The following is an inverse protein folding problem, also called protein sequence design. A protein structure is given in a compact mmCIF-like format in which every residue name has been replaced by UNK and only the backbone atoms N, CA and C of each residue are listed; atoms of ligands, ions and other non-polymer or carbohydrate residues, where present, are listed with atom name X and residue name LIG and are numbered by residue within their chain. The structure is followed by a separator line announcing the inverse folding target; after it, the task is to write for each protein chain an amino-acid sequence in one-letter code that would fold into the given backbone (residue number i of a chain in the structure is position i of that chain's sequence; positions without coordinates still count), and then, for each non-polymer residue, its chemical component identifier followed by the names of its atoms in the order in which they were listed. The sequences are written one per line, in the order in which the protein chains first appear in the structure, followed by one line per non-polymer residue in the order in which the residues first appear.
data_IF_315591535593
#
_entry.id   IF_315591535593
#
_cell.length_a   1.000
_cell.length_b   1.000
_cell.length_c   1.000
_cell.angle_alpha   90.00
_cell.angle_beta   90.00
_cell.angle_gamma   90.00
#
_symmetry.space_group_name_H-M   'P 1'
#
loop_
_entity.id
_entity.type
_entity.pdbx_description
1 polymer ?
#
# COMPACT_ATOMS: atom_id res chain seq x y z
N UNK A 1 18.07 -7.10 -1.37
CA UNK A 1 18.78 -5.77 -1.10
C UNK A 1 17.96 -4.81 -2.18
N UNK A 2 17.04 -3.83 -2.01
CA UNK A 2 16.65 -3.16 -2.36
C UNK A 2 17.40 -1.79 -1.96
N UNK A 3 18.04 -1.17 -2.71
CA UNK A 3 18.83 0.07 -2.29
C UNK A 3 18.14 1.08 -2.24
N UNK A 4 17.19 1.78 -1.14
CA UNK A 4 16.77 3.28 -1.47
C UNK A 4 17.93 3.90 -1.77
N UNK A 5 18.32 4.70 -2.51
CA UNK A 5 18.38 6.20 -2.97
C UNK A 5 18.37 6.86 -1.46
N UNK A 6 18.69 7.34 -0.44
CA UNK A 6 18.88 7.62 0.79
C UNK A 6 18.64 9.33 0.51
N UNK A 7 17.04 9.56 0.37
CA UNK A 7 16.58 10.99 0.32
C UNK A 7 16.97 11.43 2.17
N UNK A 8 18.13 12.30 2.44
CA UNK A 8 18.13 12.66 4.18
C UNK A 8 17.70 13.33 4.32
N UNK A 9 16.29 14.00 4.45
CA UNK A 9 15.89 15.35 5.23
C UNK A 9 15.57 15.14 6.75
N UNK A 10 16.04 15.63 7.51
CA UNK A 10 16.41 16.03 9.05
C UNK A 10 15.24 16.23 9.16
N UNK A 11 14.20 15.78 9.97
CA UNK A 11 13.30 16.92 11.33
C UNK A 11 13.90 16.92 12.49
N UNK A 12 13.65 17.90 13.31
CA UNK A 12 13.86 18.34 14.36
C UNK A 12 13.38 19.61 15.26
N UNK A 13 12.91 19.51 16.18
CA UNK A 13 12.47 20.52 17.58
C UNK A 13 13.02 21.71 18.27
N UNK A 14 12.47 22.84 18.44
CA UNK A 14 13.19 23.81 19.10
C UNK A 14 13.20 23.88 20.07
N UNK A 15 14.31 24.00 21.15
CA UNK A 15 14.05 25.61 21.21
C UNK A 15 15.94 26.34 21.53
N UNK A 16 15.86 27.53 21.03
CA UNK A 16 17.11 28.14 21.58
C UNK A 16 17.83 28.78 20.35
N UNK A 17 17.64 30.30 20.05
CA UNK A 17 18.29 30.97 19.19
C UNK A 17 20.22 31.18 19.62
N UNK A 18 21.04 30.31 19.04
CA UNK A 18 22.29 30.92 19.26
C UNK A 18 23.03 30.55 17.98
N UNK A 19 24.43 31.06 17.95
CA UNK A 19 25.28 31.07 16.69
C UNK A 19 25.33 29.78 15.49
N UNK A 20 24.58 28.72 15.80
CA UNK A 20 23.92 28.05 14.95
C UNK A 20 23.11 27.94 14.05
N UNK A 21 22.55 29.25 13.84
CA UNK A 21 21.43 29.66 13.23
C UNK A 21 21.72 29.97 11.41
N UNK A 22 23.01 30.68 11.47
CA UNK A 22 23.48 30.66 10.14
C UNK A 22 23.86 29.96 9.44
N UNK A 23 24.08 28.31 10.08
CA UNK A 23 23.94 27.23 9.34
C UNK A 23 22.80 27.38 8.78
N UNK A 24 21.48 27.16 9.03
CA UNK A 24 20.23 26.79 8.65
C UNK A 24 19.74 27.88 7.89
N UNK A 25 20.75 29.16 7.60
CA UNK A 25 19.86 30.24 6.74
C UNK A 25 20.76 29.77 5.15
N UNK A 26 21.44 28.80 5.23
CA UNK A 26 22.16 28.55 4.54
C UNK A 26 22.19 26.93 3.81
N UNK A 27 20.83 26.22 4.82
CA UNK A 27 20.85 25.20 4.23
C UNK A 27 19.73 25.15 3.25
N UNK A 28 19.64 24.20 2.20
CA UNK A 28 18.43 24.38 0.95
C UNK A 28 17.11 23.15 2.08
N UNK A 29 15.54 23.56 1.08
CA UNK A 29 14.95 22.82 1.36
C UNK A 29 14.47 21.71 0.79
N UNK A 30 15.29 21.55 -0.21
CA UNK A 30 15.28 20.00 -1.13
C UNK A 30 16.67 20.14 -1.88
N UNK A 31 17.46 19.15 -1.81
CA UNK A 31 18.75 19.09 -2.52
C UNK A 31 18.66 17.57 -3.11
N UNK A 32 19.70 17.19 -4.12
CA UNK A 32 20.03 15.79 -4.67
C UNK A 32 21.42 16.13 -4.15
N UNK A 33 22.36 14.79 -3.51
CA UNK A 33 23.64 14.64 -2.90
C UNK A 33 23.77 13.37 -3.42
N UNK A 34 25.22 13.30 -3.56
CA UNK A 34 26.00 12.31 -3.66
C UNK A 34 25.77 10.92 -2.85
N UNK A 35 25.72 9.89 -2.95
CA UNK A 35 25.77 8.81 -2.27
C UNK A 35 26.73 7.71 -2.78
N UNK A 36 27.80 7.60 -2.95
CA UNK A 36 29.17 6.84 -3.21
C UNK A 36 29.53 6.79 -1.87
N UNK A 37 29.31 4.91 -1.47
CA UNK A 37 29.64 4.72 -0.64
C UNK A 37 31.71 3.67 -0.48
N UNK A 38 31.72 3.99 -1.93
CA UNK A 38 33.33 3.40 -2.68
C UNK A 38 33.88 5.02 -2.06
N UNK A 39 33.09 6.31 -2.34
CA UNK A 39 33.95 7.00 -2.35
C UNK A 39 33.72 8.14 -1.15
N UNK A 40 34.01 7.83 0.29
CA UNK A 40 33.84 8.58 0.98
C UNK A 40 33.90 10.29 1.55
N UNK A 41 35.01 10.57 0.38
CA UNK A 41 34.75 12.19 0.94
C UNK A 41 33.66 13.17 -0.54
N UNK A 42 33.39 11.81 -1.33
CA UNK A 42 32.29 12.35 -1.73
C UNK A 42 30.75 12.02 -1.31
N UNK A 43 31.06 11.43 -0.07
CA UNK A 43 29.26 10.87 0.35
C UNK A 43 28.67 12.27 0.79
N UNK A 44 27.30 12.40 0.64
CA UNK A 44 26.53 13.65 1.18
C UNK A 44 26.88 14.71 0.34
N UNK A 45 28.07 14.83 -0.33
CA UNK A 45 28.51 16.30 -0.79
C UNK A 45 27.57 16.97 -1.67
N UNK A 46 27.27 18.48 -2.40
CA UNK A 46 26.95 18.59 -3.83
C UNK A 46 27.64 18.10 -4.67
N UNK A 47 28.78 17.56 -4.52
CA UNK A 47 29.86 18.01 -6.08
C UNK A 47 29.53 16.59 -6.95
N UNK A 48 28.05 17.12 -7.28
CA UNK A 48 27.50 16.38 -8.80
C UNK A 48 27.12 17.60 -9.81
N UNK A 49 28.05 17.82 -10.52
CA UNK A 49 28.23 18.76 -11.36
C UNK A 49 27.37 18.97 -12.02
N UNK A 50 26.52 20.30 -12.13
CA UNK A 50 26.79 20.89 -11.79
C UNK A 50 25.87 21.22 -10.13
N UNK A 51 26.82 21.50 -9.06
CA UNK A 51 26.04 21.51 -7.36
C UNK A 51 24.86 22.97 -7.48
N UNK A 52 24.77 23.75 -8.07
CA UNK A 52 23.88 24.55 -7.91
C UNK A 52 22.92 24.11 -8.28
N UNK A 53 22.70 23.11 -9.30
CA UNK A 53 21.39 23.03 -10.38
C UNK A 53 21.23 21.47 -9.57
N UNK A 54 21.27 21.16 -8.15
CA UNK A 54 21.03 19.90 -7.57
C UNK A 54 20.26 20.69 -6.17
N UNK A 55 19.96 22.26 -6.32
CA UNK A 55 19.02 22.72 -4.75
C UNK A 55 17.74 23.40 -5.22
N UNK A 56 16.87 23.60 -4.39
CA UNK A 56 15.66 24.04 -3.94
C UNK A 56 16.14 24.90 -2.71
N UNK A 57 16.36 26.00 -3.20
CA UNK A 57 16.25 26.88 -1.85
C UNK A 57 15.01 28.17 -1.33
N UNK A 58 14.50 28.16 -0.74
CA UNK A 58 13.57 29.34 -0.91
C UNK A 58 14.25 30.61 -0.48
N UNK A 59 13.66 31.84 -1.11
CA UNK A 59 14.71 33.33 -0.68
C UNK A 59 14.01 33.50 1.05
N UNK A 60 15.44 34.31 1.47
CA UNK A 60 14.69 34.18 3.24
C UNK A 60 13.59 35.28 3.30
N UNK A 61 13.09 36.06 2.54
CA UNK A 61 12.09 36.82 3.12
C UNK A 61 10.59 35.88 2.36
N UNK A 62 10.71 35.05 2.30
CA UNK A 62 9.94 34.01 1.64
C UNK A 62 9.48 32.93 2.49
N UNK A 63 10.49 32.69 3.21
CA UNK A 63 10.80 31.57 4.31
C UNK A 63 9.45 31.59 5.22
N UNK A 64 8.92 32.44 5.78
CA UNK A 64 7.67 32.26 6.54
C UNK A 64 6.15 32.30 6.43
N UNK A 65 6.72 32.10 4.76
CA UNK A 65 5.08 32.24 3.90
C UNK A 65 5.18 30.80 3.57
N UNK A 66 6.14 29.98 3.07
CA UNK A 66 6.55 28.80 2.47
C UNK A 66 7.13 27.72 3.59
N UNK A 67 6.43 27.56 4.62
CA UNK A 67 7.07 26.51 5.07
C UNK A 67 6.98 25.11 5.33
N UNK A 68 8.16 24.43 4.81
CA UNK A 68 7.32 22.75 3.90
C UNK A 68 7.73 22.10 5.07
N UNK A 69 6.74 21.20 5.50
CA UNK A 69 6.73 20.57 6.49
C UNK A 69 6.53 18.83 5.55
N UNK A 70 8.15 18.81 6.26
CA UNK A 70 8.27 17.46 5.81
C UNK A 70 7.08 15.81 5.96
N UNK A 71 6.56 14.95 5.03
CA UNK A 71 5.78 13.57 5.62
C UNK A 71 6.66 12.62 5.13
N UNK A 72 7.00 12.39 3.99
CA UNK A 72 7.76 10.92 3.10
C UNK A 72 8.69 11.88 1.88
N UNK A 73 9.34 11.11 1.30
CA UNK A 73 9.86 10.75 0.34
C UNK A 73 10.17 9.68 -0.60
N UNK A 74 9.79 9.53 -1.52
CA UNK A 74 10.02 7.36 -1.94
C UNK A 74 9.92 7.62 -3.49
N UNK A 75 10.53 6.81 -4.09
CA UNK A 75 11.16 6.42 -5.51
C UNK A 75 9.34 5.72 -5.97
N UNK A 76 8.99 6.04 -7.24
CA UNK A 76 8.44 5.66 -8.18
C UNK A 76 9.20 5.75 -9.82
N UNK A 77 9.00 4.55 -10.41
CA UNK A 77 9.56 4.57 -11.84
C UNK A 77 10.85 5.36 -11.99
N UNK A 78 11.03 6.53 -12.74
CA UNK A 78 12.11 7.15 -12.97
C UNK A 78 12.00 8.91 -12.27
N UNK A 79 10.99 8.88 -11.25
CA UNK A 79 11.19 10.06 -10.58
C UNK A 79 10.55 9.70 -8.82
N UNK A 80 11.68 11.16 -7.79
CA UNK A 80 11.43 11.03 -7.11
C UNK A 80 10.44 11.97 -6.33
N UNK A 81 9.52 11.67 -5.41
CA UNK A 81 8.39 12.10 -5.02
C UNK A 81 8.22 12.57 -3.42
N UNK A 82 8.47 13.74 -3.14
CA UNK A 82 8.14 14.51 -1.79
C UNK A 82 6.72 14.47 -1.32
N UNK A 83 6.16 14.22 -0.49
CA UNK A 83 5.42 14.53 0.04
C UNK A 83 5.22 15.22 1.39
N UNK A 84 4.82 16.57 1.03
CA UNK A 84 5.30 17.73 2.27
C UNK A 84 3.39 18.48 2.62
N UNK A 85 3.47 19.17 3.99
CA UNK A 85 2.33 20.36 4.19
C UNK A 85 2.75 21.61 3.98
N UNK A 86 2.30 22.51 3.39
CA UNK A 86 2.27 24.17 3.28
C UNK A 86 1.55 24.80 4.29
N UNK A 87 2.42 24.80 5.53
CA UNK A 87 1.67 25.20 7.04
C UNK A 87 1.91 26.71 6.60
N UNK A 88 1.75 27.25 5.77
CA UNK A 88 2.44 28.87 5.62
C UNK A 88 1.07 29.64 6.07
N UNK A 89 0.81 31.06 6.99
CA UNK A 89 0.08 31.27 7.31
C UNK A 89 -0.39 32.23 6.75
N UNK A 90 -1.27 31.80 5.60
CA UNK A 90 -2.29 32.44 5.10
C UNK A 90 -3.46 33.04 5.59
N UNK A 91 -3.56 34.33 6.52
CA UNK A 91 -4.92 34.65 7.35
C UNK A 91 -6.00 34.14 7.01
N UNK A 92 -6.49 33.54 5.73
CA UNK A 92 -7.93 32.72 5.38
C UNK A 92 -8.32 31.12 5.00
N UNK A 93 -8.74 30.68 5.26
CA UNK A 93 -9.72 29.72 5.81
C UNK A 93 -9.06 28.55 5.82
N UNK A 94 -9.58 27.56 6.73
CA UNK A 94 -9.10 25.89 7.09
C UNK A 94 -9.69 25.26 5.78
N UNK A 95 -10.06 25.60 4.52
CA UNK A 95 -10.37 25.38 3.68
C UNK A 95 -9.96 25.00 2.87
N UNK A 96 -8.40 25.81 2.61
CA UNK A 96 -7.46 25.20 1.25
C UNK A 96 -6.63 23.89 1.26
N UNK A 97 -6.41 23.17 0.51
CA UNK A 97 -5.50 21.69 0.71
C UNK A 97 -4.33 22.32 0.86
N UNK A 98 -3.59 22.20 2.05
CA UNK A 98 -2.42 22.32 2.52
C UNK A 98 -0.98 21.05 2.33
N UNK A 99 -1.71 20.14 1.49
CA UNK A 99 -1.35 19.09 1.46
C UNK A 99 -0.61 18.52 0.32
N UNK A 100 0.92 18.57 0.07
CA UNK A 100 1.22 18.32 -1.36
C UNK A 100 2.35 18.09 -2.02
N UNK A 101 2.47 17.25 -3.31
CA UNK A 101 3.46 15.94 -3.61
C UNK A 101 3.53 16.51 -4.03
N UNK A 102 5.20 17.22 -4.27
CA UNK A 102 6.02 17.50 -4.95
C UNK A 102 7.33 15.85 -6.10
N UNK A 103 7.22 15.99 -7.47
CA UNK A 103 8.03 15.23 -7.91
C UNK A 103 8.71 15.84 -8.85
N UNK A 104 9.91 15.04 -8.65
CA UNK A 104 10.98 15.55 -9.42
C UNK A 104 11.65 14.53 -10.46
N UNK A 105 12.78 14.81 -11.55
CA UNK A 105 12.90 13.97 -12.02
C UNK A 105 14.11 13.21 -11.89
N UNK A 106 15.07 11.36 -12.13
CA UNK A 106 16.12 11.35 -11.67
C UNK A 106 16.67 10.84 -12.72
N UNK A 107 18.24 11.58 -12.76
CA UNK A 107 18.94 10.97 -14.05
C UNK A 107 18.75 9.31 -14.30
N UNK A 108 18.26 9.19 -15.36
CA UNK A 108 18.64 7.34 -15.44
C UNK A 108 19.48 6.90 -15.83
N UNK A 109 20.42 6.24 -15.07
CA UNK A 109 21.42 5.64 -15.23
C UNK A 109 21.83 5.10 -16.89
N UNK A 110 22.22 5.61 -17.54
CA UNK A 110 22.61 4.73 -18.40
C UNK A 110 22.30 6.05 -19.74
N UNK A 111 22.08 7.08 -19.70
CA UNK A 111 22.21 8.28 -20.71
C UNK A 111 23.75 8.39 -20.87
N UNK A 112 24.27 8.18 -22.14
CA UNK A 112 25.57 8.88 -22.71
C UNK A 112 26.03 10.09 -22.03
N UNK A 113 27.69 10.19 -21.71
CA UNK A 113 27.67 11.83 -21.56
C UNK A 113 27.37 12.65 -22.56
N UNK A 114 27.17 12.51 -24.02
CA UNK A 114 26.89 13.49 -24.90
C UNK A 114 25.30 13.71 -25.36
N UNK A 115 24.38 13.55 -24.47
CA UNK A 115 23.19 13.92 -24.47
C UNK A 115 23.44 15.19 -23.32
N UNK A 116 22.21 16.05 -23.49
CA UNK A 116 22.34 17.22 -23.23
C UNK A 116 22.10 17.75 -21.76
N UNK A 117 22.94 18.57 -21.35
CA UNK A 117 23.33 18.92 -19.59
C UNK A 117 22.26 18.29 -18.70
N UNK A 118 23.01 17.74 -17.95
CA UNK A 118 22.55 17.28 -16.34
C UNK A 118 21.19 18.20 -15.60
N UNK A 119 19.80 17.87 -16.07
CA UNK A 119 18.75 18.56 -15.73
C UNK A 119 18.78 19.14 -14.35
N UNK A 120 18.65 20.65 -14.26
CA UNK A 120 18.25 21.16 -13.01
C UNK A 120 17.36 20.46 -12.10
N UNK A 121 17.29 20.36 -10.64
CA UNK A 121 16.59 20.17 -10.08
C UNK A 121 14.61 20.88 -10.44
N UNK A 122 15.22 22.24 -10.29
CA UNK A 122 14.31 23.26 -10.52
C UNK A 122 13.75 22.68 -11.66
N UNK A 123 13.71 22.56 -12.66
CA UNK A 123 13.41 22.51 -14.46
C UNK A 123 12.18 21.04 -14.28
N UNK A 124 12.58 20.20 -13.24
CA UNK A 124 12.05 19.05 -13.08
C UNK A 124 10.73 19.30 -12.18
N UNK A 125 11.11 20.05 -10.99
CA UNK A 125 10.48 20.36 -9.79
C UNK A 125 8.77 20.99 -10.09
N UNK A 126 7.82 20.07 -9.58
CA UNK A 126 6.35 20.42 -9.54
C UNK A 126 5.77 19.98 -8.24
N UNK A 127 5.00 20.98 -8.12
CA UNK A 127 3.99 20.84 -6.94
C UNK A 127 2.35 20.63 -7.42
N UNK A 128 2.18 19.24 -6.94
CA UNK A 128 1.17 19.20 -7.25
C UNK A 128 0.20 19.20 -5.66
N UNK A 129 -0.97 19.84 -5.64
CA UNK A 129 -1.97 19.79 -4.54
C UNK A 129 -3.09 18.50 -4.37
N UNK A 130 -2.61 17.97 -3.11
CA UNK A 130 -3.88 16.63 -2.84
C UNK A 130 -5.09 16.97 -2.29
N UNK A 131 -6.17 16.69 -2.55
CA UNK A 131 -7.44 17.01 -1.43
C UNK A 131 -7.89 15.79 -1.77
N UNK A 132 -8.28 15.51 -0.18
CA UNK A 132 -9.03 14.10 0.71
C UNK A 132 -10.69 14.79 0.50
N UNK A 133 -11.24 14.41 -0.25
CA UNK A 133 -12.67 14.61 0.11
C UNK A 133 -13.27 16.00 -0.91
N UNK A 134 -14.36 16.22 -0.51
CA UNK A 134 -15.47 17.48 -1.38
C UNK A 134 -16.52 17.97 -0.84
N UNK A 135 -16.57 19.44 -0.87
CA UNK A 135 -17.89 20.27 -0.66
C UNK A 135 -18.10 20.50 0.49
N UNK A 136 -16.76 21.05 1.18
CA UNK A 136 -16.78 21.17 2.96
C UNK A 136 -16.23 20.16 3.58
N UNK A 137 -16.40 19.14 3.58
CA UNK A 137 -15.76 17.67 4.07
C UNK A 137 -14.48 17.50 3.40
N UNK A 138 -13.60 18.05 3.29
CA UNK A 138 -12.12 18.43 3.01
C UNK A 138 -11.33 17.79 4.13
N UNK A 139 -9.99 16.71 4.22
CA UNK A 139 -9.17 16.61 4.83
C UNK A 139 -8.04 17.10 4.48
N UNK A 140 -8.00 18.22 4.71
CA UNK A 140 -6.76 19.08 4.56
C UNK A 140 -4.63 19.28 4.63
N UNK A 141 -4.97 18.04 5.84
CA UNK A 141 -3.24 17.85 6.26
C UNK A 141 -2.82 16.38 6.28
N UNK A 142 -1.99 16.35 5.50
CA UNK A 142 -1.55 15.00 5.23
C UNK A 142 -0.60 14.36 5.98
N UNK A 143 -0.85 13.57 6.63
CA UNK A 143 0.15 12.59 7.90
C UNK A 143 0.96 11.59 7.33
N UNK A 144 0.58 10.72 6.68
CA UNK A 144 1.07 9.30 6.04
C UNK A 144 1.07 9.01 4.60
N UNK A 145 1.74 8.67 4.20
CA UNK A 145 1.83 8.27 2.37
C UNK A 145 2.62 6.92 2.53
N UNK A 146 2.05 6.03 1.31
CA UNK A 146 2.08 5.09 0.99
C UNK A 146 2.14 4.67 -0.59
N UNK A 147 3.28 4.55 -1.33
CA UNK A 147 2.76 3.78 -2.83
C UNK A 147 2.74 2.80 -2.97
N UNK A 148 1.93 2.08 -3.46
CA UNK A 148 2.15 0.30 -3.55
C UNK A 148 1.13 0.75 -5.36
N UNK A 149 1.37 -0.63 -5.92
CA UNK A 149 0.77 -1.72 -7.15
C UNK A 149 -0.32 -2.60 -6.34
N UNK A 150 -1.37 -2.19 -7.07
CA UNK A 150 -2.56 -2.83 -6.39
C UNK A 150 -3.51 -3.79 -7.55
N UNK A 151 -3.70 -4.58 -7.91
CA UNK A 151 -4.02 -4.98 -9.19
C UNK A 151 -3.20 -4.62 -10.66
N UNK A 152 -1.68 -4.82 -10.57
CA UNK A 152 -1.37 -4.08 -12.08
C UNK A 152 -1.72 -2.44 -11.85
N UNK A 153 -2.29 -1.89 -10.90
CA UNK A 153 -2.38 -0.21 -10.66
C UNK A 153 -1.92 0.18 -9.99
N UNK A 154 -0.94 1.49 -10.41
CA UNK A 154 -0.17 1.82 -9.13
C UNK A 154 -0.69 3.16 -8.32
N UNK A 155 -0.93 3.42 -7.27
CA UNK A 155 -1.56 3.86 -6.32
C UNK A 155 -0.85 4.70 -5.20
N UNK A 156 -0.89 5.97 -5.10
CA UNK A 156 -0.67 6.64 -3.76
C UNK A 156 -1.76 6.79 -3.13
N UNK A 157 -1.28 5.84 -1.86
CA UNK A 157 -2.78 5.82 -0.70
C UNK A 157 -1.87 7.13 0.33
N UNK A 158 -2.96 7.79 0.90
CA UNK A 158 -2.58 8.98 2.00
C UNK A 158 -3.40 8.84 2.97
N UNK A 159 -2.87 9.18 4.34
CA UNK A 159 -4.18 9.29 5.52
C UNK A 159 -3.77 11.06 5.73
N UNK A 160 -5.15 11.88 5.79
CA UNK A 160 -5.38 13.08 6.23
C UNK A 160 -6.26 13.30 7.11
N UNK A 161 -5.84 14.07 7.85
CA UNK A 161 -6.59 14.89 8.78
C UNK A 161 -7.56 15.91 8.86
N UNK A 162 -8.57 15.89 9.46
CA UNK A 162 -9.30 17.73 9.51
C UNK A 162 -8.86 18.26 10.88
N UNK A 163 -9.25 19.06 11.42
CA UNK A 163 -9.09 19.86 12.42
C UNK A 163 -9.81 19.59 13.74
N UNK A 164 -10.91 18.77 13.81
CA UNK A 164 -11.14 17.93 15.23
C UNK A 164 -10.82 16.65 15.27
N UNK A 165 -9.75 16.09 14.57
CA UNK A 165 -9.07 14.67 14.98
C UNK A 165 -9.87 13.86 13.71
N UNK A 166 -10.80 14.07 12.98
CA UNK A 166 -11.21 13.17 11.93
C UNK A 166 -10.14 12.60 10.87
N UNK A 167 -9.99 11.63 10.44
CA UNK A 167 -9.22 11.50 9.69
C UNK A 167 -9.25 10.29 8.51
N UNK A 168 -9.03 10.23 7.01
CA UNK A 168 -9.61 9.83 6.50
C UNK A 168 -8.28 9.14 5.00
N UNK A 169 -8.53 8.14 4.85
CA UNK A 169 -7.23 7.21 3.81
C UNK A 169 -8.27 7.84 2.54
N UNK A 170 -7.50 8.84 1.51
CA UNK A 170 -7.71 8.84 0.87
C UNK A 170 -6.38 7.81 -0.30
N UNK A 171 -7.17 7.24 -1.72
CA UNK A 171 -5.93 6.79 -3.00
C UNK A 171 -6.23 7.39 -3.78
N UNK A 172 -4.77 7.77 -4.83
CA UNK A 172 -4.80 8.81 -6.17
C UNK A 172 -3.92 7.78 -6.69
N UNK A 173 -4.57 7.59 -8.08
CA UNK A 173 -3.71 6.85 -9.29
C UNK A 173 -2.65 7.58 -9.10
N UNK A 174 -1.25 7.37 -9.77
CA UNK A 174 -0.24 7.42 -10.05
C UNK A 174 -0.28 8.04 -12.09
N UNK A 175 -1.06 7.35 -12.78
CA UNK A 175 -1.56 7.92 -13.82
C UNK A 175 -2.48 9.32 -14.39
N UNK A 176 -3.15 9.60 -13.09
CA UNK A 176 -3.56 10.92 -12.81
C UNK A 176 -3.26 12.04 -12.30
N UNK A 177 -1.90 11.68 -11.31
CA UNK A 177 -0.93 12.49 -11.20
C UNK A 177 -0.06 12.63 -12.41
N UNK A 178 0.27 11.91 -13.25
CA UNK A 178 1.32 12.26 -14.18
C UNK A 178 0.79 13.04 -15.33
N UNK A 179 -0.80 12.62 -16.02
CA UNK A 179 -1.38 13.51 -16.39
C UNK A 179 -1.66 14.84 -16.14
N UNK A 180 -2.10 15.24 -14.89
CA UNK A 180 -2.40 16.46 -14.41
C UNK A 180 -1.13 17.31 -14.20
N UNK A 181 0.03 17.00 -14.26
CA UNK A 181 1.29 17.27 -14.11
C UNK A 181 1.56 18.01 -15.47
N UNK A 182 1.27 17.15 -16.32
CA UNK A 182 1.40 16.94 -17.88
C UNK A 182 0.44 18.03 -18.44
N UNK A 183 -0.72 17.91 -18.13
CA UNK A 183 -1.44 19.01 -18.22
C UNK A 183 -1.29 20.41 -17.66
N UNK A 184 -0.57 20.70 -16.48
CA UNK A 184 -0.41 22.06 -16.22
C UNK A 184 1.35 22.52 -16.60
N UNK A 185 1.93 21.28 -17.00
CA UNK A 185 2.98 21.94 -18.06
C UNK A 185 2.71 22.92 -19.40
N UNK A 186 1.57 21.97 -20.16
CA UNK A 186 0.79 22.14 -21.43
C UNK A 186 0.31 23.38 -21.51
N UNK A 187 -0.87 23.53 -20.02
CA UNK A 187 -1.52 24.89 -19.87
C UNK A 187 -0.50 26.24 -19.78
N UNK A 188 0.73 26.01 -18.52
CA UNK A 188 1.68 26.66 -18.46
C UNK A 188 2.50 27.61 -20.10
N UNK A 189 2.42 26.04 -20.39
CA UNK A 189 3.32 26.61 -21.70
C UNK A 189 2.10 27.24 -23.04
N UNK A 190 0.75 27.09 -23.34
CA UNK A 190 0.11 27.55 -24.34
C UNK A 190 -0.69 29.04 -24.27
N UNK A 191 -0.81 29.06 -23.02
CA UNK A 191 -1.03 30.51 -22.62
C UNK A 191 -1.03 29.88 -20.95
N UNK A 192 -1.14 31.67 -20.02
CA UNK A 192 -0.97 31.54 -18.53
C UNK A 192 -2.20 31.72 -18.24
N UNK A 193 -2.52 30.35 -18.25
CA UNK A 193 -4.41 30.34 -17.55
C UNK A 193 -3.98 30.81 -16.05
N UNK A 194 -4.72 31.11 -15.36
CA UNK A 194 -4.15 31.14 -13.56
C UNK A 194 -4.21 29.83 -12.81
N UNK A 195 -4.23 28.29 -13.32
CA UNK A 195 -3.66 27.05 -13.27
C UNK A 195 -2.55 26.53 -12.57
N UNK A 196 -1.77 27.59 -12.67
CA UNK A 196 0.00 26.71 -12.72
C UNK A 196 0.33 28.42 -12.34
N UNK A 197 1.25 28.00 -11.01
CA UNK A 197 1.77 29.60 -10.38
C UNK A 197 3.35 28.98 -11.00
N UNK A 198 4.13 29.99 -10.89
CA UNK A 198 5.56 29.88 -11.00
C UNK A 198 5.68 30.12 -9.25
N UNK A 199 7.06 29.43 -9.03
CA UNK A 199 7.69 29.52 -7.46
C UNK A 199 8.45 30.73 -7.70
N UNK A 200 8.31 31.95 -7.38
CA UNK A 200 9.30 32.90 -7.81
C UNK A 200 9.92 33.48 -6.26
N UNK A 201 9.51 32.65 -5.11
CA UNK A 201 10.15 32.70 -4.24
C UNK A 201 11.40 31.80 -3.83
N UNK A 202 11.67 30.91 -5.04
CA UNK A 202 12.66 29.84 -5.38
C UNK A 202 14.11 30.70 -5.89
N UNK A 203 15.38 30.77 -4.96
CA UNK A 203 16.71 31.43 -5.52
C UNK A 203 16.95 31.12 -7.18
N UNK A 204 17.06 29.79 -6.87
CA UNK A 204 17.40 29.12 -8.32
C UNK A 204 16.09 29.08 -9.49
N UNK A 205 15.15 29.65 -9.10
CA UNK A 205 13.56 29.58 -9.93
C UNK A 205 14.05 30.88 -11.12
N UNK A 206 13.89 30.57 -12.21
CA UNK A 206 13.80 31.65 -13.02
C UNK A 206 14.04 30.90 -14.72
N UNK A 207 12.62 30.69 -15.50
CA UNK A 207 13.00 30.30 -16.82
C UNK A 207 12.40 31.93 -17.67
N UNK A 208 12.83 31.25 -18.76
CA UNK A 208 12.62 32.73 -20.16
C UNK A 208 10.75 32.96 -19.84
N UNK A 209 10.45 34.40 -19.35
CA UNK A 209 9.26 34.93 -19.36
C UNK A 209 8.29 34.69 -20.87
N UNK A 210 7.79 34.28 -21.46
CA UNK A 210 7.22 34.45 -22.65
C UNK A 210 6.88 35.47 -22.95
N UNK A 211 7.45 36.05 -24.13
CA UNK A 211 7.08 37.48 -24.95
C UNK A 211 5.47 36.65 -25.64
N UNK A 212 4.78 37.64 -25.41
CA UNK A 212 3.45 37.62 -26.20
C UNK A 212 3.70 36.68 -27.81
N UNK A 213 2.64 35.76 -28.01
CA UNK A 213 1.78 35.66 -29.17
C UNK A 213 2.81 34.25 -29.76
N UNK A 214 2.81 33.34 -29.03
CA UNK A 214 3.21 31.70 -29.83
C UNK A 214 2.78 30.73 -29.20
N UNK A 215 2.37 29.66 -29.66
CA UNK A 215 1.71 28.44 -29.12
C UNK A 215 2.90 27.49 -28.94
N UNK A 216 3.82 26.88 -27.90
CA UNK A 216 5.02 26.20 -28.59
C UNK A 216 4.39 24.72 -27.75
N UNK A 217 4.43 23.62 -29.01
CA UNK A 217 4.58 22.29 -28.80
C UNK A 217 5.57 21.77 -27.87
N UNK A 218 5.03 21.26 -26.72
CA UNK A 218 6.17 20.63 -25.73
C UNK A 218 6.37 19.24 -26.61
N UNK A 219 7.76 18.83 -26.63
CA UNK A 219 7.67 16.89 -26.53
C UNK A 219 7.31 16.49 -25.14
N UNK A 220 7.21 15.63 -25.30
CA UNK A 220 7.07 14.04 -23.91
C UNK A 220 7.99 14.46 -22.99
N UNK A 221 9.31 14.31 -23.54
CA UNK A 221 9.63 14.35 -22.52
C UNK A 221 10.45 15.95 -21.40
N UNK A 222 9.61 17.16 -22.33
CA UNK A 222 9.45 18.76 -21.39
C UNK A 222 8.11 18.51 -20.96
N UNK A 223 7.23 17.73 -21.29
CA UNK A 223 5.71 17.74 -20.28
C UNK A 223 6.26 16.83 -18.89
N UNK A 224 7.14 15.77 -18.70
CA UNK A 224 7.92 14.99 -18.03
C UNK A 224 8.94 15.80 -17.38
N UNK A 225 10.20 16.12 -17.55
CA UNK A 225 10.88 16.43 -16.65
C UNK A 225 11.05 18.15 -17.12
N UNK A 226 10.65 18.86 -17.85
CA UNK A 226 10.67 20.35 -18.58
C UNK A 226 12.10 20.36 -19.34
N UNK A 227 12.31 21.95 -19.29
CA UNK A 227 13.43 22.09 -19.84
C UNK A 227 13.76 23.62 -19.07
N UNK A 228 15.40 23.85 -19.82
CA UNK A 228 15.99 25.14 -19.20
C UNK A 228 15.21 26.29 -19.72
N UNK A 229 14.67 26.52 -20.75
CA UNK A 229 13.99 27.38 -21.23
C UNK A 229 12.73 27.97 -20.95
N UNK A 230 12.07 26.87 -20.09
CA UNK A 230 10.36 26.76 -19.95
C UNK A 230 10.36 27.79 -18.13
N UNK A 231 9.44 28.14 -17.96
CA UNK A 231 9.22 29.03 -16.16
C UNK A 231 9.23 27.60 -15.56
N UNK A 232 9.91 27.29 -14.44
CA UNK A 232 10.04 26.56 -13.43
C UNK A 232 10.66 27.38 -11.81
N UNK A 233 10.69 26.55 -10.79
CA UNK A 233 10.05 25.76 -10.66
C UNK A 233 8.44 25.82 -10.59
N UNK A 234 7.56 24.95 -10.59
CA UNK A 234 6.05 25.09 -10.97
C UNK A 234 5.41 24.82 -9.85
N UNK A 235 4.33 25.22 -9.44
CA UNK A 235 3.36 24.93 -8.61
C UNK A 235 1.86 24.79 -9.57
N UNK A 236 1.13 23.64 -9.36
CA UNK A 236 -0.17 23.29 -9.62
C UNK A 236 -1.34 24.22 -8.90
N UNK A 237 -2.42 24.67 -9.34
CA UNK A 237 -3.23 25.47 -8.43
C UNK A 237 -4.67 24.57 -8.10
N UNK A 238 -4.98 23.45 -9.41
CA UNK A 238 -6.02 23.07 -9.03
C UNK A 238 -5.31 21.36 -8.44
N UNK A 239 -6.08 20.96 -7.47
CA UNK A 239 -5.78 20.40 -7.05
C UNK A 239 -6.60 18.80 -7.22
N UNK A 240 -5.58 17.57 -7.24
CA UNK A 240 -5.96 16.33 -7.37
C UNK A 240 -6.65 15.53 -6.33
N UNK A 241 -7.80 15.61 -6.82
CA UNK A 241 -9.42 15.35 -5.63
C UNK A 241 -9.19 13.69 -5.37
N UNK A 242 -9.18 13.19 -4.58
CA UNK A 242 -9.89 11.99 -4.28
C UNK A 242 -11.32 12.12 -2.95
N UNK A 243 -12.09 10.82 -2.89
CA UNK A 243 -12.65 10.15 -2.22
C UNK A 243 -12.44 9.75 -1.15
N UNK A 244 -12.84 9.73 0.25
CA UNK A 244 -12.00 8.83 1.46
C UNK A 244 -12.55 7.69 0.83
N UNK A 245 -11.84 6.37 1.09
CA UNK A 245 -11.68 5.38 0.62
C UNK A 245 -12.08 4.51 2.37
N UNK A 246 -11.71 5.40 3.71
CA UNK A 246 -11.89 4.73 4.98
C UNK A 246 -11.93 6.10 5.92
N UNK A 247 -12.88 6.19 6.78
CA UNK A 247 -13.00 7.55 7.68
C UNK A 247 -12.88 6.80 8.90
N UNK A 248 -12.43 7.49 10.03
CA UNK A 248 -11.96 6.64 11.24
C UNK A 248 -11.63 8.17 12.04
N UNK A 249 -11.25 8.04 13.38
CA UNK A 249 -10.84 9.33 14.09
C UNK A 249 -9.16 8.39 14.70
N UNK A 250 -8.67 9.31 14.42
CA UNK A 250 -7.16 9.70 15.14
C UNK A 250 -5.95 8.84 14.54
N UNK A 251 -5.93 8.01 12.88
CA UNK A 251 -5.54 7.67 11.99
C UNK A 251 -3.62 8.43 11.85
N UNK A 252 -3.14 7.55 12.17
CA UNK A 252 -1.29 8.10 11.83
C UNK A 252 -0.60 7.88 10.74
N UNK A 253 -0.91 6.42 9.95
CA UNK A 253 -0.06 5.67 9.17
C UNK A 253 -0.61 4.58 8.68
N UNK A 254 -0.08 4.84 7.16
CA UNK A 254 -0.92 3.76 6.44
C UNK A 254 0.38 2.72 5.50
N UNK A 255 -0.08 1.41 5.94
CA UNK A 255 0.96 0.79 4.77
C UNK A 255 -0.15 -0.27 4.13
N UNK A 256 0.40 -0.65 2.95
CA UNK A 256 -0.26 -1.38 1.54
C UNK A 256 0.04 -2.64 1.29
N UNK A 257 -0.87 -3.55 1.22
CA UNK A 257 0.09 -4.98 0.72
C UNK A 257 -0.88 -5.47 -0.28
N UNK A 258 -0.71 -5.91 -1.55
CA UNK A 258 -1.81 -6.69 -2.36
C UNK A 258 -1.72 -8.02 -2.69
N UNK A 259 -2.65 -8.98 -1.94
CA UNK A 259 -2.47 -10.32 -1.86
C UNK A 259 -3.83 -11.07 -2.64
N UNK A 260 -3.43 -11.86 -3.54
CA UNK A 260 -3.96 -12.67 -3.89
C UNK A 260 -5.21 -11.46 -4.90
N UNK A 261 -5.29 -10.53 -5.55
CA UNK A 261 -6.05 -9.63 -5.77
C UNK A 261 -7.06 -8.43 -4.93
N UNK A 262 -6.20 -9.09 -3.78
CA UNK A 262 -7.35 -8.03 -2.74
C UNK A 262 -6.56 -7.31 -1.96
N UNK A 263 -7.00 -6.06 -1.65
CA UNK A 263 -5.55 -4.89 -0.94
C UNK A 263 -5.87 -5.12 0.42
N UNK A 264 -4.93 -5.16 1.07
CA UNK A 264 -4.86 -4.59 2.52
C UNK A 264 -4.14 -3.70 2.75
N UNK A 265 -5.18 -3.17 3.74
CA UNK A 265 -4.22 -1.92 4.25
C UNK A 265 -4.04 -2.05 6.11
N UNK A 266 -3.44 -1.58 6.37
CA UNK A 266 -2.99 -1.35 7.90
C UNK A 266 -2.74 -0.03 7.56
N UNK A 267 -3.57 0.37 9.00
CA UNK A 267 -3.54 1.93 9.42
C UNK A 267 -3.14 2.04 11.09
N UNK A 268 -2.11 2.49 11.00
CA UNK A 268 -1.95 2.34 12.12
C UNK A 268 -3.08 4.41 13.27
N UNK A 269 -2.96 4.55 14.29
CA UNK A 269 -3.51 5.30 15.19
C UNK A 269 -2.56 6.10 16.32
N UNK A 270 -3.31 6.75 16.66
CA UNK A 270 -2.63 8.33 17.79
C UNK A 270 -2.74 7.39 18.78
N UNK A 271 -3.59 6.36 19.27
CA UNK A 271 -3.38 5.51 20.28
C UNK A 271 -3.02 4.24 20.48
N UNK A 272 -2.22 3.92 19.50
CA UNK A 272 -1.42 2.58 19.70
C UNK A 272 -2.18 1.62 19.39
N UNK A 273 -3.26 2.04 18.22
CA UNK A 273 -4.00 0.29 17.45
C UNK A 273 -3.25 0.10 16.00
N UNK A 274 -3.18 -0.92 15.46
CA UNK A 274 -3.62 -1.19 14.41
C UNK A 274 -4.53 -1.69 13.46
N UNK A 275 -5.22 -0.73 12.78
CA UNK A 275 -6.24 -1.37 11.93
C UNK A 275 -5.96 -2.11 11.29
N UNK A 276 -5.99 -3.86 10.58
CA UNK A 276 -6.32 -4.25 9.27
C UNK A 276 -7.72 -4.07 8.45
N UNK A 277 -7.55 -3.94 7.39
CA UNK A 277 -8.83 -3.42 6.33
C UNK A 277 -8.22 -4.36 5.23
N UNK A 278 -9.71 -5.32 4.81
CA UNK A 278 -9.62 -5.96 3.50
C UNK A 278 -9.99 -4.84 2.15
N UNK A 279 -9.97 -4.75 1.65
CA UNK A 279 -10.97 -4.50 0.65
C UNK A 279 -11.11 -4.99 -0.71
N UNK A 280 -12.59 -5.09 -1.16
CA UNK A 280 -13.01 -5.59 -2.33
C UNK A 280 -11.96 -4.76 -3.92
N UNK A 281 -12.00 -5.81 -4.59
CA UNK A 281 -12.00 -5.22 -5.88
C UNK A 281 -12.58 -3.79 -5.82
N UNK A 282 -13.58 -3.54 -5.75
CA UNK A 282 -14.10 -2.03 -5.94
C UNK A 282 -13.66 -1.04 -4.87
N UNK A 283 -12.62 -1.08 -3.85
CA UNK A 283 -12.37 -0.49 -3.42
C UNK A 283 -12.65 -0.05 -2.08
N UNK A 284 -13.94 -1.13 -1.80
CA UNK A 284 -14.76 -1.33 -0.54
C UNK A 284 -14.68 -2.37 0.41
N UNK A 285 -14.72 -1.73 1.65
CA UNK A 285 -14.03 -2.67 2.74
C UNK A 285 -15.06 -3.86 3.13
N UNK A 286 -13.99 -4.80 3.13
CA UNK A 286 -14.78 -6.07 2.74
C UNK A 286 -14.72 -6.33 4.47
N UNK A 287 -13.92 -6.56 5.25
CA UNK A 287 -13.08 -7.02 6.59
C UNK A 287 -12.13 -5.90 7.39
N UNK A 288 -12.77 -5.79 8.43
CA UNK A 288 -11.70 -5.18 9.80
C UNK A 288 -11.67 -5.40 10.94
N UNK A 289 -10.19 -5.56 11.51
CA UNK A 289 -9.89 -5.97 12.30
C UNK A 289 -8.51 -4.65 13.26
N UNK A 290 -8.64 -5.11 14.36
CA UNK A 290 -8.22 -4.00 15.25
C UNK A 290 -7.41 -5.01 16.56
N UNK A 291 -5.92 -4.47 16.23
CA UNK A 291 -4.86 -5.01 16.91
C UNK A 291 -4.76 -4.05 17.52
N UNK A 292 -4.39 -3.86 19.19
CA UNK A 292 -3.92 -3.83 19.94
C UNK A 292 -2.37 -3.49 19.94
N UNK A 293 -1.45 -2.58 20.01
CA UNK A 293 0.08 -2.89 20.58
C UNK A 293 0.47 -2.37 21.46
N UNK A 294 1.28 -3.46 22.53
CA UNK A 294 2.17 -3.41 23.38
C UNK A 294 2.05 -2.21 24.35
N UNK A 295 2.90 -1.14 23.74
CA UNK A 295 3.10 0.31 23.79
C UNK A 295 1.95 1.04 24.07
N UNK A 296 0.82 0.86 23.54
CA UNK A 296 -0.32 1.74 23.76
C UNK A 296 0.50 3.20 22.83
N UNK A 297 1.19 3.62 22.51
CA UNK A 297 1.81 4.35 21.46
C UNK A 297 1.44 5.35 20.42
N UNK A 298 1.38 6.46 19.99
CA UNK A 298 0.65 6.76 18.60
C UNK A 298 1.65 6.18 18.14
N UNK A 299 1.13 5.22 16.46
CA UNK A 299 2.01 4.53 15.97
C UNK A 299 2.63 5.32 14.62
N UNK A 300 3.86 5.07 14.72
CA UNK A 300 4.69 5.73 13.28
C UNK A 300 4.07 6.07 12.12
N UNK A 301 4.41 6.79 11.41
CA UNK A 301 3.89 7.77 10.31
C UNK A 301 4.27 6.82 8.90
N UNK A 302 5.42 6.54 9.25
CA UNK A 302 6.28 5.03 8.61
C UNK A 302 6.02 4.00 9.33
N UNK A 303 5.55 2.87 7.94
CA UNK A 303 5.33 1.49 8.33
C UNK A 303 5.45 0.45 7.55
N UNK A 304 7.17 0.48 7.16
CA UNK A 304 7.72 -0.50 6.30
C UNK A 304 7.02 -2.07 6.21
N UNK A 305 6.77 -2.71 4.90
CA UNK A 305 6.37 -4.04 5.11
C UNK A 305 7.62 -4.73 5.05
N UNK A 306 8.32 -4.99 5.35
CA UNK A 306 9.80 -5.54 5.48
C UNK A 306 10.42 -7.18 5.76
N UNK A 307 10.30 -7.91 5.05
CA UNK A 307 10.77 -9.49 5.09
C UNK A 307 11.84 -9.67 6.06
N UNK A 308 12.68 -8.59 6.37
CA UNK A 308 13.60 -8.60 6.79
C UNK A 308 14.10 -7.82 8.40
N UNK A 309 14.75 -8.19 9.05
CA UNK A 309 14.47 -8.50 10.71
C UNK A 309 14.64 -7.30 11.61
N UNK A 310 14.72 -6.12 10.71
CA UNK A 310 15.62 -4.74 11.70
C UNK A 310 15.13 -3.80 12.37
N UNK A 311 13.69 -4.08 12.22
CA UNK A 311 12.72 -3.52 13.35
C UNK A 311 12.56 -3.82 14.67
N UNK A 312 12.13 -2.59 15.53
CA UNK A 312 11.81 -2.63 16.92
C UNK A 312 10.89 -3.54 17.00
N UNK A 313 9.41 -3.19 16.31
CA UNK A 313 8.51 -3.88 16.87
C UNK A 313 7.94 -4.50 15.28
N UNK A 314 7.68 -6.30 15.57
CA UNK A 314 7.14 -6.79 14.98
C UNK A 314 5.54 -6.91 14.93
N UNK A 315 4.83 -6.90 13.54
CA UNK A 315 3.67 -7.16 14.29
C UNK A 315 2.97 -8.16 12.92
N UNK A 316 2.70 -9.45 13.05
CA UNK A 316 2.39 -10.21 11.99
C UNK A 316 1.17 -9.71 10.87
N UNK A 317 1.42 -9.91 10.17
CA UNK A 317 0.40 -9.74 9.15
C UNK A 317 -0.90 -10.67 8.90
N UNK A 318 -1.09 -11.49 9.40
CA UNK A 318 -1.71 -12.69 10.21
C UNK A 318 -2.27 -13.31 11.05
N UNK A 319 -2.97 -13.51 11.47
CA UNK A 319 -3.37 -14.96 12.46
C UNK A 319 -4.11 -15.86 12.25
N UNK A 320 -4.33 -16.55 11.00
CA UNK A 320 -5.31 -16.97 10.34
C UNK A 320 -5.59 -18.57 11.50
N UNK A 321 -4.56 -18.80 12.06
CA UNK A 321 -4.91 -19.96 13.06
C UNK A 321 -5.96 -19.88 13.87
N UNK A 322 -5.93 -18.45 13.97
CA UNK A 322 -7.36 -18.43 15.39
C UNK A 322 -8.65 -19.21 14.51
N UNK A 323 -8.94 -19.10 13.88
CA UNK A 323 -10.37 -20.39 13.07
C UNK A 323 -10.41 -20.95 12.50
N UNK A 324 -10.75 -21.57 13.33
CA UNK A 324 -11.00 -23.44 13.86
C UNK A 324 -11.53 -24.09 12.40
N UNK A 325 -12.64 -23.40 12.11
CA UNK A 325 -13.37 -23.86 10.66
C UNK A 325 -13.52 -23.26 9.16
N UNK A 326 -13.78 -23.90 8.28
CA UNK A 326 -13.40 -23.25 7.04
C UNK A 326 -14.53 -22.10 6.75
N UNK A 327 -15.45 -22.41 7.47
CA UNK A 327 -16.45 -21.46 7.15
C UNK A 327 -16.36 -19.93 8.02
N UNK A 328 -15.64 -19.65 9.29
CA UNK A 328 -15.31 -19.10 9.66
C UNK A 328 -14.07 -18.23 9.20
N UNK A 329 -13.08 -19.26 8.37
CA UNK A 329 -11.84 -18.47 8.16
C UNK A 329 -12.37 -18.32 6.74
N UNK A 330 -13.04 -18.33 6.10
CA UNK A 330 -13.42 -17.83 4.61
C UNK A 330 -14.34 -16.90 4.91
N UNK A 331 -15.48 -16.62 5.77
CA UNK A 331 -16.00 -15.75 6.26
C UNK A 331 -15.46 -14.12 6.56
N UNK A 332 -14.21 -14.92 7.65
CA UNK A 332 -13.39 -13.69 8.06
C UNK A 332 -13.34 -12.78 7.10
N UNK A 333 -13.03 -12.82 5.89
CA UNK A 333 -12.64 -11.62 4.73
C UNK A 333 -11.04 -11.34 4.93
N UNK A 334 -10.13 -11.98 5.35
CA UNK A 334 -8.92 -11.63 5.60
C UNK A 334 -7.86 -12.08 4.19
N UNK A 335 -7.77 -11.13 3.63
CA UNK A 335 -6.76 -11.63 2.36
C UNK A 335 -5.50 -12.43 2.51
N UNK A 336 -4.89 -12.49 3.44
CA UNK A 336 -4.09 -13.51 4.03
C UNK A 336 -4.51 -14.74 4.15
N UNK A 337 -5.64 -15.13 4.60
CA UNK A 337 -5.53 -16.37 5.01
C UNK A 337 -6.86 -16.96 4.32
N UNK A 338 -6.64 -18.37 4.55
CA UNK A 338 -7.57 -19.66 3.51
C UNK A 338 -7.18 -20.65 4.19
N UNK A 339 -8.66 -21.23 3.62
CA UNK A 339 -8.62 -22.87 4.25
C UNK A 339 -7.76 -24.18 3.72
N UNK A 340 -6.52 -24.44 4.04
CA UNK A 340 -5.54 -25.40 3.72
C UNK A 340 -6.29 -26.89 3.83
N UNK A 341 -7.05 -27.01 2.78
CA UNK A 341 -8.41 -28.51 2.73
C UNK A 341 -7.74 -29.72 3.61
N UNK A 342 -6.39 -30.36 2.78
CA UNK A 342 -5.79 -31.25 3.46
C UNK A 342 -5.34 -31.39 5.00
N UNK A 343 -5.16 -29.96 5.26
CA UNK A 343 -4.84 -29.72 6.65
C UNK A 343 -5.68 -29.87 7.70
N UNK A 344 -6.99 -29.31 7.46
CA UNK A 344 -8.07 -29.03 7.70
C UNK A 344 -8.06 -27.83 9.14
N UNK A 345 -7.25 -26.70 8.60
CA UNK A 345 -6.92 -25.43 9.14
C UNK A 345 -6.56 -24.36 8.78
N UNK A 346 -7.23 -23.31 9.16
CA UNK A 346 -6.78 -21.64 7.73
C UNK A 346 -5.39 -21.75 8.30
N UNK A 347 -5.08 -20.46 7.23
CA UNK A 347 -3.43 -20.73 7.30
C UNK A 347 -3.25 -19.70 5.94
N UNK A 348 -2.00 -18.84 5.90
CA UNK A 348 -1.35 -18.42 4.88
C UNK A 348 -1.30 -19.77 3.61
N UNK A 349 -1.64 -19.30 2.42
CA UNK A 349 -1.28 -19.94 1.37
C UNK A 349 0.53 -20.83 1.19
N UNK A 350 1.42 -20.10 1.94
CA UNK A 350 2.42 -20.41 2.02
C UNK A 350 3.06 -21.47 3.14
N UNK A 351 1.71 -21.55 4.04
CA UNK A 351 2.02 -22.48 5.50
C UNK A 351 0.73 -23.75 5.18
N UNK A 352 0.85 -23.85 3.85
CA UNK A 352 0.05 -25.00 3.74
C UNK A 352 0.68 -25.90 2.73
N UNK A 353 1.20 -27.02 3.36
CA UNK A 353 1.99 -28.25 2.63
C UNK A 353 2.19 -28.02 0.88
N UNK A 354 0.64 -28.51 0.79
CA UNK A 354 0.22 -28.48 -0.70
C UNK A 354 -0.44 -27.24 -1.19
N UNK A 355 -0.28 -25.85 -0.45
CA UNK A 355 -0.93 -24.66 -1.02
C UNK A 355 -0.49 -24.15 -2.50
N UNK A 356 0.04 -24.85 -3.36
CA UNK A 356 -0.15 -24.85 -4.67
C UNK A 356 -0.29 -25.60 -5.55
N UNK A 357 -0.64 -27.25 -5.01
CA UNK A 357 -1.79 -27.82 -5.48
C UNK A 357 -2.90 -27.84 -5.97
N UNK A 358 -4.00 -27.67 -7.12
CA UNK A 358 -5.07 -26.89 -7.38
C UNK A 358 -5.92 -27.42 -6.12
N UNK A 359 -6.94 -26.55 -5.88
CA UNK A 359 -7.71 -26.97 -4.50
C UNK A 359 -7.52 -27.38 -3.45
N UNK A 360 -6.56 -26.69 -3.23
CA UNK A 360 -5.30 -27.63 -1.88
C UNK A 360 -5.84 -26.49 -0.98
N UNK A 361 -5.35 -25.29 -1.49
CA UNK A 361 -5.97 -24.29 -0.43
C UNK A 361 -7.08 -23.40 -1.20
N UNK A 362 -7.81 -22.53 -0.37
CA UNK A 362 -9.09 -22.10 -0.65
C UNK A 362 -9.20 -20.67 -0.10
N UNK A 363 -8.85 -19.68 -1.52
CA UNK A 363 -8.52 -18.45 -1.08
C UNK A 363 -10.03 -17.74 -0.79
N UNK A 364 -9.57 -16.82 0.59
CA UNK A 364 -10.62 -15.91 1.54
C UNK A 364 -12.00 -15.77 -0.28
N UNK A 365 -11.61 -14.99 -1.76
CA UNK A 365 -12.30 -14.35 -2.42
C UNK A 365 -13.39 -15.44 -2.93
N UNK A 366 -12.92 -16.91 -2.68
CA UNK A 366 -13.78 -17.90 -2.86
C UNK A 366 -15.31 -18.27 -2.48
N UNK A 367 -14.52 -17.96 -0.94
CA UNK A 367 -15.70 -17.81 0.02
C UNK A 367 -16.05 -19.15 0.72
N UNK A 368 -17.16 -19.26 1.69
CA UNK A 368 -17.18 -19.93 2.56
C UNK A 368 -18.38 -21.38 1.63
N UNK A 369 -19.22 -21.18 0.58
CA UNK A 369 -19.88 -21.90 -0.74
C UNK A 369 -18.71 -22.94 -0.86
N UNK A 370 -17.37 -22.58 -0.63
CA UNK A 370 -16.58 -24.07 -1.16
C UNK A 370 -15.97 -24.70 -0.28
N UNK A 371 -16.41 -24.68 0.72
CA UNK A 371 -15.57 -24.98 2.24
C UNK A 371 -16.82 -26.77 1.68
N UNK A 372 -15.40 -27.94 1.99
CA UNK A 372 -15.76 -29.01 1.93
C UNK A 372 -16.95 -29.80 2.71
N UNK A 373 -17.65 -30.31 2.34
CA UNK A 373 -18.89 -30.78 2.87
C UNK A 373 -19.25 -32.48 2.38
N UNK A 374 -19.67 -33.60 3.70
CA UNK A 374 -19.53 -34.59 3.81
C UNK A 374 -21.12 -35.24 3.34
N UNK A 375 -20.92 -35.99 2.05
CA UNK A 375 -22.87 -36.31 2.42
C UNK A 375 -22.63 -37.72 1.89
N UNK A 376 -23.28 -38.54 2.92
CA UNK A 376 -23.59 -40.35 3.00
C UNK A 376 -24.69 -40.76 2.46
N UNK A 377 -24.08 -41.91 1.74
CA UNK A 377 -25.06 -42.43 0.94
C UNK A 377 -25.42 -44.07 1.32
N UNK A 378 -26.08 -44.89 2.06
CA UNK A 378 -27.52 -43.86 2.67
C UNK A 378 -27.16 -43.48 3.82
N UNK A 379 -27.71 -42.26 3.79
CA UNK A 379 -27.71 -41.33 5.13
C UNK A 379 -27.66 -41.78 6.35
N UNK A 380 -28.35 -43.08 7.06
CA UNK A 380 -28.61 -43.74 8.13
C UNK A 380 -28.02 -44.76 7.28
N UNK A 381 -27.40 -45.40 8.25
CA UNK A 381 -26.83 -47.05 8.34
C UNK A 381 -27.58 -47.95 10.08
N UNK A 382 -28.36 -48.69 9.39
CA UNK A 382 -29.21 -49.68 10.48
C UNK A 382 -27.90 -50.46 10.80
N UNK A 383 -27.50 -51.31 12.02
CA UNK A 383 -26.96 -51.53 12.63
C UNK A 383 -27.40 -53.09 12.43
N UNK A 384 -28.47 -53.57 11.91
CA UNK A 384 -29.28 -54.97 11.34
C UNK A 384 -28.86 -55.24 10.09
N UNK A 385 -28.76 -54.16 9.36
CA UNK A 385 -28.47 -53.96 7.95
C UNK A 385 -27.52 -54.71 7.43
N UNK A 386 -26.97 -55.73 7.01
CA UNK A 386 -25.86 -56.05 6.04
C UNK A 386 -25.45 -54.84 4.95
N UNK A 387 -25.32 -53.88 5.14
CA UNK A 387 -24.39 -52.85 4.64
C UNK A 387 -23.33 -53.41 4.12
N UNK A 388 -22.86 -53.36 3.07
CA UNK A 388 -21.48 -53.71 2.69
C UNK A 388 -20.76 -52.84 2.05
N UNK A 389 -21.48 -51.62 1.43
CA UNK A 389 -20.71 -50.35 1.24
C UNK A 389 -21.11 -49.16 1.14
N UNK A 390 -20.35 -47.89 1.28
CA UNK A 390 -21.21 -46.47 2.09
C UNK A 390 -20.17 -45.40 0.97
N UNK A 391 -21.66 -45.07 0.52
CA UNK A 391 -20.89 -43.80 -0.71
C UNK A 391 -20.67 -42.63 0.25
N UNK A 392 -19.56 -41.68 0.11
CA UNK A 392 -19.14 -40.43 0.68
C UNK A 392 -19.17 -39.69 -0.85
N UNK A 393 -19.95 -38.73 -0.75
CA UNK A 393 -19.82 -37.92 -1.50
C UNK A 393 -18.66 -36.11 -0.79
N UNK A 394 -17.66 -36.26 -1.65
CA UNK A 394 -17.49 -34.80 -0.50
C UNK A 394 -17.90 -33.33 -1.77
N UNK A 395 -18.61 -32.63 -1.11
CA UNK A 395 -19.14 -31.05 -1.88
C UNK A 395 -17.99 -30.42 -1.42
N UNK A 396 -17.69 -29.25 -2.64
CA UNK A 396 -16.74 -28.00 -2.24
C UNK A 396 -15.54 -28.00 -2.65
N UNK A 397 -15.06 -27.54 -2.66
CA UNK A 397 -13.64 -27.47 -3.21
C UNK A 397 -12.50 -28.87 -2.05
N UNK A 398 -12.44 -29.43 -2.89
CA UNK A 398 -11.25 -30.47 -2.73
C UNK A 398 -10.22 -31.01 -3.78
N UNK A 399 -8.80 -31.01 -3.05
CA UNK A 399 -8.07 -31.03 -4.93
C UNK A 399 -8.11 -32.88 -4.85
N UNK A 400 -7.35 -33.26 -6.16
CA UNK A 400 -7.43 -34.44 -6.83
C UNK A 400 -6.66 -35.65 -5.99
N UNK A 401 -7.61 -36.78 -5.40
CA UNK A 401 -6.96 -37.15 -4.05
C UNK A 401 -6.59 -38.88 -5.00
N UNK A 402 -6.60 -38.81 -6.05
CA UNK A 402 -5.38 -39.59 -7.30
C UNK A 402 -4.20 -40.12 -6.69
N UNK A 403 -3.57 -41.13 -6.08
CA UNK A 403 -2.29 -41.42 -5.73
C UNK A 403 -2.13 -40.84 -4.02
N UNK A 404 -3.11 -40.23 -3.11
CA UNK A 404 -3.51 -40.31 -1.89
C UNK A 404 -3.49 -41.38 -1.29
N UNK A 405 -3.53 -41.79 -0.24
CA UNK A 405 -4.18 -42.38 1.00
C UNK A 405 -5.34 -42.32 2.23
N UNK A 406 -6.45 -42.36 1.35
CA UNK A 406 -7.67 -42.24 1.82
C UNK A 406 -7.95 -43.10 2.61
N UNK A 407 -8.68 -42.86 4.53
CA UNK A 407 -9.13 -43.45 5.46
C UNK A 407 -9.60 -43.15 5.66
N UNK A 408 -11.35 -43.71 6.62
CA UNK A 408 -12.86 -43.72 7.13
C UNK A 408 -12.49 -43.90 8.31
N UNK A 409 -12.49 -43.00 9.18
CA UNK A 409 -12.40 -42.94 10.78
C UNK A 409 -13.15 -43.00 11.46
N UNK A 410 -14.06 -44.12 12.05
CA UNK A 410 -15.77 -43.89 12.36
C UNK A 410 -15.57 -43.88 14.28
N UNK A 411 -14.31 -43.64 15.01
CA UNK A 411 -14.44 -43.24 16.06
C UNK A 411 -12.82 -44.39 16.14
N UNK A 412 -12.00 -43.60 17.54
CA UNK A 412 -11.11 -43.73 17.87
C UNK A 412 -10.41 -45.18 17.63
N UNK A 413 -9.11 -45.27 16.71
CA UNK A 413 -8.73 -46.62 16.54
C UNK A 413 -9.71 -47.32 15.25
N UNK A 414 -10.84 -46.93 14.96
CA UNK A 414 -11.48 -47.83 14.13
C UNK A 414 -11.26 -46.95 12.70
N UNK A 415 -10.68 -47.66 11.76
CA UNK A 415 -10.91 -47.19 10.52
C UNK A 415 -10.97 -48.22 9.17
N UNK A 416 -11.19 -47.21 8.30
CA UNK A 416 -10.84 -49.01 6.66
C UNK A 416 -10.58 -47.75 5.86
N UNK A 417 -9.63 -48.37 5.04
CA UNK A 417 -9.52 -48.12 3.73
C UNK A 417 -10.30 -47.49 2.47
N UNK A 418 -10.33 -46.13 1.97
CA UNK A 418 -11.09 -45.84 1.02
C UNK A 418 -10.63 -46.16 -0.26
N UNK A 419 -11.29 -46.64 -1.65
CA UNK A 419 -11.05 -47.25 -2.98
C UNK A 419 -11.63 -45.75 -4.08
N UNK A 420 -10.92 -44.84 -4.08
CA UNK A 420 -11.30 -43.68 -5.07
C UNK A 420 -12.23 -43.90 -5.96
N UNK A 421 -13.26 -43.84 -6.53
CA UNK A 421 -13.36 -44.00 -8.42
C UNK A 421 -12.68 -42.55 -9.31
N UNK A 422 -12.83 -43.30 -9.98
CA UNK A 422 -12.09 -42.43 -10.84
C UNK A 422 -12.75 -41.36 -11.99
N UNK A 423 -14.02 -40.97 -12.08
CA UNK A 423 -14.96 -40.05 -12.30
C UNK A 423 -14.46 -38.41 -11.85
N UNK A 424 -14.47 -37.54 -12.42
CA UNK A 424 -14.29 -36.08 -12.00
C UNK A 424 -15.83 -35.75 -11.75
N UNK A 425 -15.29 -34.84 -10.33
CA UNK A 425 -16.85 -34.16 -9.55
C UNK A 425 -17.41 -35.40 -9.04
N UNK A 426 -16.86 -36.53 -8.49
CA UNK A 426 -17.85 -37.31 -7.83
C UNK A 426 -17.15 -38.58 -7.17
N UNK A 427 -16.71 -38.13 -5.81
CA UNK A 427 -16.05 -39.31 -5.45
C UNK A 427 -16.64 -40.50 -4.71
N UNK A 428 -17.48 -41.77 -5.97
CA UNK A 428 -18.06 -42.65 -5.86
C UNK A 428 -18.16 -43.67 -4.96
N UNK A 429 -18.59 -44.27 -4.39
CA UNK A 429 -18.27 -46.12 -4.07
C UNK A 429 -17.07 -46.11 -3.17
N UNK A 430 -17.13 -46.45 -1.77
CA UNK A 430 -16.23 -46.99 -1.01
C UNK A 430 -16.89 -48.13 -0.04
N UNK A 431 -16.17 -49.55 -0.08
CA UNK A 431 -16.99 -50.48 1.21
C UNK A 431 -15.96 -50.27 1.95
N UNK A 432 -16.68 -49.47 3.00
CA UNK A 432 -16.48 -49.88 4.62
C UNK A 432 -17.47 -50.39 5.13
N UNK A 433 -16.42 -52.01 5.76
CA UNK A 433 -17.19 -52.68 6.11
C UNK A 433 -17.22 -52.56 7.50
N UNK A 434 -18.81 -52.16 7.64
CA UNK A 434 -19.19 -51.54 9.14
C UNK A 434 -18.96 -52.93 10.11
N UNK A 435 -17.87 -52.17 11.66
CA UNK A 435 -17.37 -53.51 12.42
C UNK A 435 -18.77 -54.05 12.73
N UNK A 436 -18.60 -55.43 12.32
CA UNK A 436 -19.60 -56.21 13.11
C UNK A 436 -19.02 -56.76 14.38
N UNK A 437 -19.32 -56.67 15.65
CA UNK A 437 -19.34 -56.66 17.25
C UNK A 437 -18.87 -55.44 17.63
N UNK A 438 -18.47 -54.10 17.30
CA UNK A 438 -18.69 -53.32 18.51
C UNK A 438 -19.52 -51.90 18.57
N UNK A 439 -20.80 -52.29 19.69
CA UNK A 439 -21.69 -51.57 20.14
C UNK A 439 -20.69 -49.58 19.94
N UNK A 440 -21.44 -48.78 19.82
CA UNK A 440 -21.10 -47.49 20.10
C UNK A 440 -20.60 -47.26 21.50
N UNK A 441 -19.78 -46.41 21.94
CA UNK A 441 -19.66 -45.86 23.30
C UNK A 441 -20.62 -44.95 23.57
N UNK A 442 -21.22 -45.15 24.57
CA UNK A 442 -22.51 -44.29 25.20
C UNK A 442 -22.09 -42.82 24.71
N UNK A 443 -23.15 -42.41 24.24
CA UNK A 443 -22.92 -40.97 23.61
C UNK A 443 -22.63 -40.16 24.79
N UNK A 444 -21.14 -39.62 24.41
CA UNK A 444 -20.51 -38.20 25.28
C UNK A 444 -20.66 -37.70 23.93
N UNK A 445 -21.70 -36.34 24.47
CA UNK A 445 -22.42 -34.73 23.67
C UNK A 445 -20.59 -34.20 23.90
N UNK A 446 -20.41 -34.04 22.41
CA UNK A 446 -19.97 -33.11 21.61
C UNK A 446 -20.75 -31.80 21.29
N UNK A 447 -20.61 -31.22 22.60
CA UNK A 447 -21.02 -30.16 22.60
C UNK A 447 -20.10 -29.15 21.70
N UNK A 448 -20.47 -27.75 21.15
CA UNK A 448 -20.08 -26.94 20.36
C UNK A 448 -18.94 -26.68 20.68
#
# INVERSE_FOLDING_TARGET
WHFERSIQCRARLWPNHSKEDLRFENTPEIAIRSFDVGDLARLFTYDINPSEDNVFKIKQEAKAKNQLHFVRAFHHKTYSYVAFNNDAKTGHKESQPNSVLARICLDTAGQKPNGPESRKLTESYIQLPLQCGRDGDIYNRLLSVYPADVRAEAFLFGVFSKGDRRTALCAFKFADVEEEIRRGRRSCSNSPTGDVQVLDSVIQGSGAARGVGGVMHLQPEQLDCGAAHLQHPLALRRPLRALPLFQYNGLSSVAVDDVLNHTALFLGTSNGRLRKVTLTPNMTSASQRTLKLPASEPVHHIMPLDPNDVLMLRVKVAQCEQWTSCGDCLGAADAHCGWCTLENRCSMQKECAQGVLARAWIAMGEGPHQCPSMTLTPPEISITADIKDVGILINGTVPDLVGFRVECEYGPGLWTAATLAADASYVGYHGARAPRHRSPPPAHRLTS
#
